data_IF_185488162734
#
_entry.id   IF_185488162734
#
_cell.length_a   1.000
_cell.length_b   1.000
_cell.length_c   1.000
_cell.angle_alpha   90.00
_cell.angle_beta   90.00
_cell.angle_gamma   90.00
#
_symmetry.space_group_name_H-M   'P 1'
#
loop_
_entity.id
_entity.type
_entity.pdbx_description
1 polymer ?
#
# COMPACT_ATOMS: atom_id res chain seq x y z
N UNK A 1 -8.22 11.20 -15.11
CA UNK A 1 -7.76 9.71 -14.74
C UNK A 1 -5.92 10.21 -13.88
N UNK A 2 -6.32 9.83 -12.80
CA UNK A 2 -4.97 9.82 -11.87
C UNK A 2 -3.95 10.75 -12.04
N UNK A 3 -4.17 12.31 -12.34
CA UNK A 3 -3.96 13.12 -12.09
C UNK A 3 -2.73 13.58 -11.60
N UNK A 4 -2.76 12.97 -10.34
CA UNK A 4 -1.52 12.99 -9.41
C UNK A 4 -0.83 12.14 -9.40
N UNK A 5 -1.04 10.68 -9.36
CA UNK A 5 -0.03 9.56 -9.98
C UNK A 5 1.09 9.31 -11.06
N UNK A 6 1.69 10.10 -10.94
CA UNK A 6 2.70 9.61 -11.90
C UNK A 6 3.56 8.86 -12.65
N UNK A 7 3.65 7.65 -11.94
CA UNK A 7 3.61 6.47 -12.03
C UNK A 7 2.43 5.58 -12.85
N UNK A 8 1.43 5.78 -12.23
CA UNK A 8 0.82 4.94 -12.81
C UNK A 8 0.31 5.45 -14.59
N UNK A 9 0.01 7.05 -14.36
CA UNK A 9 -0.65 7.71 -15.67
C UNK A 9 0.23 7.27 -16.25
N UNK A 10 1.84 7.00 -16.26
CA UNK A 10 2.84 7.02 -17.29
C UNK A 10 2.64 5.71 -17.92
N UNK A 11 2.45 4.40 -17.32
CA UNK A 11 2.37 2.93 -17.41
C UNK A 11 0.78 2.64 -17.91
N UNK A 12 0.20 3.41 -17.50
CA UNK A 12 -1.27 3.36 -17.87
C UNK A 12 -1.44 4.21 -19.53
N UNK A 13 -1.22 5.07 -19.78
CA UNK A 13 -0.79 5.86 -20.94
C UNK A 13 -0.29 4.64 -22.03
N UNK A 14 1.14 4.42 -21.40
CA UNK A 14 1.76 3.66 -22.75
C UNK A 14 1.09 2.02 -22.76
N UNK A 15 0.07 1.51 -22.13
CA UNK A 15 -0.99 0.35 -22.51
C UNK A 15 -2.41 0.91 -23.12
N UNK A 16 -2.20 2.04 -23.56
CA UNK A 16 -3.97 2.81 -23.89
C UNK A 16 -4.44 2.88 -23.35
N UNK A 17 -4.38 3.19 -21.90
CA UNK A 17 -6.05 3.31 -20.92
C UNK A 17 -5.04 4.90 -20.58
N UNK A 18 -5.85 5.75 -20.63
CA UNK A 18 -6.02 7.25 -20.84
C UNK A 18 -7.45 7.77 -20.14
N UNK A 19 -8.40 7.09 -20.01
CA UNK A 19 -9.58 7.35 -19.35
C UNK A 19 -10.47 6.49 -18.31
N UNK A 20 -11.09 6.44 -17.93
CA UNK A 20 -11.62 5.24 -16.69
C UNK A 20 -12.84 4.44 -17.82
N UNK A 21 -13.13 5.44 -18.82
CA UNK A 21 -13.75 4.51 -19.75
C UNK A 21 -13.02 3.24 -20.75
N UNK A 22 -12.20 3.60 -20.41
CA UNK A 22 -11.39 2.35 -21.18
C UNK A 22 -11.48 0.89 -20.33
N UNK A 23 -11.82 1.37 -19.09
CA UNK A 23 -11.82 -0.34 -18.58
C UNK A 23 -13.45 -0.30 -17.87
N UNK A 24 -14.25 -0.76 -18.82
CA UNK A 24 -15.52 -0.58 -18.80
C UNK A 24 -16.48 -2.07 -17.90
N UNK A 25 -15.98 -2.97 -18.28
CA UNK A 25 -16.02 -4.39 -18.08
C UNK A 25 -15.17 -4.84 -16.74
N UNK A 26 -15.24 -5.99 -16.46
CA UNK A 26 -14.45 -7.02 -15.79
C UNK A 26 -13.60 -7.58 -16.59
N UNK A 27 -13.76 -8.07 -18.00
CA UNK A 27 -13.01 -8.77 -18.76
C UNK A 27 -11.63 -7.67 -19.09
N UNK A 28 -12.08 -6.24 -19.02
CA UNK A 28 -10.98 -5.07 -19.70
C UNK A 28 -9.86 -5.29 -18.35
N UNK A 29 -9.89 -5.31 -16.92
CA UNK A 29 -9.10 -5.57 -16.25
C UNK A 29 -7.50 -6.83 -16.81
N UNK A 30 -7.62 -7.34 -17.89
CA UNK A 30 -6.67 -7.64 -18.48
C UNK A 30 -5.93 -7.21 -19.14
N UNK A 31 -6.51 -6.08 -19.74
CA UNK A 31 -5.59 -5.01 -20.45
C UNK A 31 -4.79 -3.97 -19.33
N UNK A 32 -4.98 -4.25 -17.98
CA UNK A 32 -3.96 -3.34 -16.86
C UNK A 32 -2.72 -3.93 -16.74
N UNK A 33 -1.79 -3.70 -17.39
CA UNK A 33 -0.42 -3.47 -17.28
C UNK A 33 -0.22 -4.01 -15.84
N UNK A 34 0.67 -5.58 -15.21
CA UNK A 34 0.75 -5.77 -14.06
C UNK A 34 2.02 -4.90 -13.35
N UNK A 35 1.85 -4.55 -12.06
CA UNK A 35 2.88 -3.79 -10.98
C UNK A 35 3.88 -5.17 -10.42
N UNK A 36 4.96 -4.27 -10.74
CA UNK A 36 6.21 -5.15 -10.07
C UNK A 36 6.85 -4.54 -8.70
N UNK A 37 7.39 -5.72 -8.08
CA UNK A 37 8.34 -4.41 -6.56
C UNK A 37 9.56 -3.92 -7.36
N UNK A 38 10.23 -4.47 -8.61
CA UNK A 38 11.25 -4.59 -9.08
C UNK A 38 11.17 -2.70 -10.42
N UNK A 39 9.91 -2.29 -10.55
CA UNK A 39 9.78 -1.23 -11.03
C UNK A 39 9.28 -0.09 -10.11
N UNK A 40 9.06 -0.12 -9.20
CA UNK A 40 8.65 0.45 -7.67
C UNK A 40 9.64 0.98 -6.94
N UNK A 41 10.66 -0.37 -6.85
CA UNK A 41 12.35 -0.05 -6.21
C UNK A 41 12.75 0.76 -7.31
N UNK A 42 12.87 0.75 -8.86
CA UNK A 42 13.66 1.29 -9.69
C UNK A 42 12.95 3.16 -9.77
N UNK A 43 11.85 3.22 -9.32
CA UNK A 43 10.86 4.59 -9.49
C UNK A 43 11.74 5.13 -8.39
N UNK A 44 11.85 4.60 -7.05
CA UNK A 44 12.20 5.04 -5.49
C UNK A 44 13.66 5.74 -5.75
N UNK A 45 14.40 4.78 -6.82
CA UNK A 45 16.02 5.03 -6.91
C UNK A 45 16.31 6.37 -7.78
N UNK A 46 15.49 6.40 -8.94
CA UNK A 46 15.20 7.56 -9.65
C UNK A 46 14.84 8.79 -9.60
N UNK A 47 13.61 8.64 -8.68
CA UNK A 47 12.84 9.79 -8.01
C UNK A 47 12.89 9.88 -5.97
N UNK A 48 14.00 9.90 -5.90
CA UNK A 48 14.39 10.17 -4.09
C UNK A 48 13.03 11.24 -3.96
N UNK A 49 12.86 11.05 -2.39
CA UNK A 49 13.15 9.67 -1.43
C UNK A 49 11.80 8.71 -1.81
N UNK A 50 10.43 8.84 -2.22
CA UNK A 50 9.49 7.63 -2.29
C UNK A 50 9.04 7.54 -3.40
N UNK A 51 9.83 8.00 -4.85
CA UNK A 51 9.02 7.93 -5.94
C UNK A 51 7.79 8.70 -6.65
N UNK A 52 7.30 8.24 -8.06
CA UNK A 52 6.48 9.24 -8.62
C UNK A 52 5.28 8.61 -8.11
N UNK A 53 5.06 7.33 -7.59
CA UNK A 53 3.50 6.30 -7.16
C UNK A 53 2.98 7.23 -6.19
N UNK A 54 3.06 8.12 -5.37
CA UNK A 54 2.14 8.93 -4.51
C UNK A 54 1.33 9.14 -5.52
N UNK A 55 -0.07 9.53 -4.73
CA UNK A 55 -1.66 10.05 -4.98
C UNK A 55 -1.52 11.10 -4.69
N UNK A 56 -1.17 11.35 -3.49
CA UNK A 56 -1.26 12.54 -2.71
C UNK A 56 -0.37 13.53 -2.27
N UNK A 57 0.22 14.43 -2.11
CA UNK A 57 1.42 15.41 -1.38
C UNK A 57 1.98 14.17 -0.49
N UNK A 58 3.17 14.49 0.06
CA UNK A 58 3.63 14.37 1.12
C UNK A 58 3.10 14.35 2.86
N UNK A 59 2.56 15.18 2.91
CA UNK A 59 2.21 16.10 4.16
C UNK A 59 0.46 15.44 4.02
N UNK A 60 -0.10 14.70 3.26
CA UNK A 60 -1.12 13.71 3.34
C UNK A 60 -0.91 12.47 4.32
N UNK A 61 -0.03 11.87 4.36
CA UNK A 61 0.61 10.64 4.47
C UNK A 61 0.91 10.76 6.03
N UNK A 62 0.62 9.91 6.94
CA UNK A 62 1.07 10.09 8.83
C UNK A 62 1.58 8.84 9.22
N UNK A 63 1.86 7.81 8.27
CA UNK A 63 3.01 6.55 7.74
C UNK A 63 3.83 6.62 6.90
N UNK A 64 5.05 6.11 7.63
CA UNK A 64 6.18 5.37 6.81
C UNK A 64 6.37 4.05 7.22
N UNK A 65 5.84 3.31 6.20
CA UNK A 65 6.88 1.77 6.25
C UNK A 65 8.34 1.23 5.34
N UNK A 66 8.59 0.56 5.48
CA UNK A 66 9.61 0.06 4.76
C UNK A 66 9.86 -1.59 5.13
N UNK A 67 10.43 -2.36 3.42
CA UNK A 67 10.12 -3.84 3.34
C UNK A 67 11.82 -4.41 3.67
N UNK A 68 11.57 -5.07 4.54
CA UNK A 68 13.09 -5.59 5.28
C UNK A 68 14.03 -6.14 4.57
N UNK A 69 13.84 -5.80 3.08
CA UNK A 69 14.86 -6.56 2.02
C UNK A 69 16.18 -6.87 2.15
N UNK A 70 16.47 -8.13 2.71
CA UNK A 70 18.11 -9.10 2.94
C UNK A 70 18.87 -8.53 1.09
N UNK A 71 18.02 -8.64 0.02
CA UNK A 71 18.57 -8.45 -1.44
C UNK A 71 17.94 -7.24 -2.28
N UNK A 72 18.35 -6.32 -2.18
CA UNK A 72 18.06 -4.51 -2.54
C UNK A 72 17.66 -4.29 -2.69
N UNK A 73 17.31 -2.76 -2.79
CA UNK A 73 17.22 -1.90 -2.65
C UNK A 73 15.53 -1.69 -1.75
N UNK A 74 15.71 -1.38 -0.73
CA UNK A 74 14.32 -1.21 0.48
C UNK A 74 13.16 -0.48 -0.31
N UNK A 75 12.28 -1.03 -0.17
CA UNK A 75 11.14 -0.27 -0.92
C UNK A 75 10.26 0.60 0.14
N UNK A 76 10.23 2.05 0.34
CA UNK A 76 9.78 2.46 1.23
C UNK A 76 7.58 3.01 1.03
N UNK A 77 6.81 2.64 1.32
CA UNK A 77 5.58 2.46 1.91
C UNK A 77 4.94 4.04 2.75
N UNK A 78 3.90 4.35 2.46
CA UNK A 78 3.40 5.73 2.81
C UNK A 78 1.81 5.18 3.22
N UNK A 79 1.34 5.54 4.18
CA UNK A 79 0.04 5.92 4.52
C UNK A 79 -0.97 6.96 5.04
N UNK A 80 -2.04 6.96 4.15
CA UNK A 80 -2.75 8.08 5.01
C UNK A 80 -3.46 8.22 6.22
N UNK A 81 -4.06 8.64 6.79
CA UNK A 81 -5.18 8.51 7.85
C UNK A 81 -6.20 7.30 7.37
N UNK A 82 -6.58 7.49 6.62
CA UNK A 82 -7.99 6.95 5.81
C UNK A 82 -7.19 5.76 5.57
N UNK A 83 -6.41 5.01 4.74
CA UNK A 83 -5.44 4.09 4.40
C UNK A 83 -5.12 3.42 5.65
N UNK A 84 -4.28 3.84 6.71
CA UNK A 84 -4.11 3.12 8.13
C UNK A 84 -5.46 2.70 8.75
N UNK A 85 -6.48 3.57 8.77
CA UNK A 85 -8.23 3.01 9.72
C UNK A 85 -8.36 2.42 8.69
N UNK A 86 -8.42 2.37 7.05
CA UNK A 86 -8.43 0.21 6.93
C UNK A 86 -7.95 -0.87 6.98
N UNK A 87 -6.58 -0.31 6.80
CA UNK A 87 -6.01 -1.87 7.26
C UNK A 87 -6.04 -1.93 8.81
N UNK A 88 -6.53 -1.04 9.92
CA UNK A 88 -7.19 -1.47 11.20
C UNK A 88 -8.22 -2.03 11.25
N UNK A 89 -9.51 -2.38 10.10
CA UNK A 89 -10.69 -2.36 9.97
C UNK A 89 -9.97 -3.66 9.15
N UNK A 90 -9.38 -4.17 8.20
CA UNK A 90 -8.97 -5.67 7.50
C UNK A 90 -8.88 -6.46 8.61
N UNK A 91 -7.78 -5.70 9.57
CA UNK A 91 -7.52 -6.89 10.88
C UNK A 91 -7.92 -7.14 12.05
N UNK A 92 -9.28 -5.86 12.31
CA UNK A 92 -10.36 -6.30 12.97
C UNK A 92 -10.98 -7.40 11.94
N UNK A 93 -11.61 -7.61 10.74
CA UNK A 93 -11.93 -8.79 10.24
C UNK A 93 -11.72 -10.09 10.71
N UNK A 94 -10.00 -9.84 10.21
CA UNK A 94 -8.99 -11.27 10.71
C UNK A 94 -9.12 -11.59 11.91
N UNK A 95 -8.90 -10.99 13.30
CA UNK A 95 -9.36 -10.89 14.68
C UNK A 95 -10.45 -12.08 15.14
N UNK A 96 -11.34 -11.28 14.57
CA UNK A 96 -13.04 -11.64 14.53
C UNK A 96 -12.90 -13.35 13.86
N UNK A 97 -12.85 -13.13 13.00
CA UNK A 97 -12.64 -15.00 12.00
C UNK A 97 -11.73 -15.69 12.67
N UNK A 98 -10.76 -15.13 13.78
CA UNK A 98 -9.66 -16.23 14.66
C UNK A 98 -10.74 -16.37 15.75
N UNK A 99 -11.80 -15.86 16.04
CA UNK A 99 -12.50 -15.63 17.54
C UNK A 99 -12.11 -14.95 18.33
N UNK A 100 -10.90 -14.22 18.01
CA UNK A 100 -11.00 -12.94 18.86
C UNK A 100 -11.79 -12.15 19.23
N UNK A 101 -12.33 -11.93 20.44
CA UNK A 101 -13.51 -11.18 20.87
C UNK A 101 -12.60 -9.90 22.06
N UNK A 102 -13.91 -8.98 22.97
CA UNK A 102 -13.47 -7.75 23.46
C UNK A 102 -12.66 -8.24 25.02
N UNK A 103 -12.94 -9.21 24.93
CA UNK A 103 -12.44 -9.87 26.36
C UNK A 103 -11.13 -10.48 26.33
N UNK A 104 -10.90 -10.81 25.36
CA UNK A 104 -9.47 -11.59 25.01
C UNK A 104 -8.21 -10.07 25.02
N UNK A 105 -7.06 -10.46 25.37
CA UNK A 105 -5.71 -10.16 25.37
C UNK A 105 -4.19 -9.98 24.42
N UNK A 106 -4.60 -9.55 23.46
CA UNK A 106 -3.68 -9.81 22.19
C UNK A 106 -2.33 -9.78 22.34
N UNK A 107 -1.07 -10.85 22.67
CA UNK A 107 -0.15 -10.19 22.76
C UNK A 107 1.05 -9.88 21.85
N UNK A 108 1.84 -9.34 20.91
CA UNK A 108 2.20 -8.61 20.20
C UNK A 108 3.73 -9.55 20.60
N UNK A 109 4.35 -10.46 19.94
CA UNK A 109 5.33 -11.06 20.31
C UNK A 109 6.62 -10.59 19.04
N UNK A 110 6.40 -9.42 18.37
CA UNK A 110 7.36 -8.74 17.36
C UNK A 110 7.59 -7.65 17.60
N UNK A 111 8.84 -7.49 16.92
CA UNK A 111 9.87 -6.14 17.08
C UNK A 111 8.85 -5.19 16.22
N UNK A 112 8.68 -3.82 16.80
CA UNK A 112 8.21 -2.89 15.96
C UNK A 112 9.26 -1.93 15.58
N UNK A 113 9.75 -2.24 14.24
CA UNK A 113 10.23 -2.17 13.10
C UNK A 113 9.70 -1.58 11.87
N UNK A 114 10.53 -1.17 11.01
CA UNK A 114 9.64 -0.30 9.58
C UNK A 114 8.75 -1.40 9.16
N UNK A 115 8.59 -2.63 9.64
CA UNK A 115 7.80 -3.66 8.51
C UNK A 115 6.12 -3.60 9.30
N UNK A 116 5.45 -2.89 7.89
CA UNK A 116 4.04 -2.85 8.29
C UNK A 116 3.01 -3.87 8.96
N UNK A 117 3.37 -5.10 8.36
CA UNK A 117 2.26 -6.82 9.63
C UNK A 117 2.38 -6.14 10.92
N UNK A 118 3.47 -5.62 11.79
CA UNK A 118 3.10 -5.53 13.14
C UNK A 118 2.27 -4.66 13.53
N UNK A 119 2.67 -3.52 12.92
CA UNK A 119 1.97 -1.71 13.30
C UNK A 119 0.66 -1.96 12.48
N UNK A 120 0.16 -2.50 11.27
CA UNK A 120 -1.00 -2.35 11.40
C UNK A 120 -2.20 -3.94 11.93
N UNK A 121 -1.54 -5.06 12.67
CA UNK A 121 -2.00 -6.27 13.22
C UNK A 121 -2.12 -5.20 14.61
N UNK A 122 -1.22 -4.66 15.43
CA UNK A 122 -1.68 -3.24 16.32
C UNK A 122 -2.73 -2.86 16.14
N UNK A 123 -2.37 -1.95 15.43
CA UNK A 123 -4.30 -1.14 14.73
C UNK A 123 -4.85 -1.69 15.11
N UNK A 124 -5.37 -3.00 14.15
CA UNK A 124 -6.55 -3.73 14.05
C UNK A 124 -6.95 -4.30 15.65
N UNK A 125 -5.70 -4.68 16.78
CA UNK A 125 -6.27 -4.94 17.57
C UNK A 125 -7.30 -3.33 18.71
N UNK A 126 -7.35 -2.39 18.12
CA UNK A 126 -7.82 -1.68 18.93
C UNK A 126 -8.95 -0.95 18.04
N UNK A 127 -9.32 -1.47 17.20
CA UNK A 127 -10.66 -1.49 16.33
C UNK A 127 -11.90 -2.55 16.44
#
# INVERSE_FOLDING_TARGET
MLETNAFYRQKFNAAGITQAEDIAALDDLARLPFTTRAELSADQVAHPPYGTNLTYPPECYTRIHQTSGTTGQRLRWLDTAESWDWWGRCWAQVYRAAGVGDRDRIFFAFSFGPFIGFWSGHQGASH
#
